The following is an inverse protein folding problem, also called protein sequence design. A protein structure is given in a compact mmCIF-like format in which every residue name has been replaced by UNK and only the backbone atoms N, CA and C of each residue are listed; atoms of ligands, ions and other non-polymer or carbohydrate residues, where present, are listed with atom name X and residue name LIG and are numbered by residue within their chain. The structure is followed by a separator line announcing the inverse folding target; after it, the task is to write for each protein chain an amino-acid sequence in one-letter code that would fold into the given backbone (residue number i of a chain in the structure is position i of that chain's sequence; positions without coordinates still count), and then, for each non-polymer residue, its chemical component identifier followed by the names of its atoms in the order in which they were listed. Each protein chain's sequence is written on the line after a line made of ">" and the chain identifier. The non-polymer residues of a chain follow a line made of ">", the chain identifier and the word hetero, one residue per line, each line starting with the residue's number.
data_IF_255823962629
#
_entry.id   IF_255823962629
#
_cell.length_a   1.000
_cell.length_b   1.000
_cell.length_c   1.000
_cell.angle_alpha   90.00
_cell.angle_beta   90.00
_cell.angle_gamma   90.00
#
_symmetry.space_group_name_H-M   'P 1'
#
loop_
_entity.id
_entity.type
_entity.pdbx_description
1 polymer ?
#
# COMPACT_ATOMS: atom_id res chain seq x y z
N UNK A 1 -34.44 4.92 -44.71
CA UNK A 1 -33.95 5.85 -45.32
C UNK A 1 -32.00 5.28 -45.86
N UNK A 2 -32.11 4.68 -47.26
CA UNK A 2 -31.05 4.08 -47.01
C UNK A 2 -29.75 5.55 -47.61
N UNK A 3 -28.79 5.10 -46.78
CA UNK A 3 -27.65 6.41 -46.66
C UNK A 3 -26.90 5.86 -47.86
N UNK A 4 -26.81 6.65 -49.05
CA UNK A 4 -25.91 6.43 -50.70
C UNK A 4 -24.51 6.98 -50.27
N UNK A 5 -23.63 6.13 -49.17
CA UNK A 5 -22.19 6.59 -49.47
C UNK A 5 -21.33 6.28 -50.88
N UNK A 6 -21.18 7.84 -51.15
CA UNK A 6 -20.21 7.45 -53.05
C UNK A 6 -19.06 7.38 -52.53
N UNK A 7 -19.21 6.19 -53.05
CA UNK A 7 -17.17 5.44 -53.03
C UNK A 7 -16.53 5.51 -53.68
N UNK A 8 -16.85 6.96 -54.68
CA UNK A 8 -15.82 7.77 -55.85
C UNK A 8 -14.66 8.38 -55.12
N UNK A 9 -14.67 9.07 -54.29
CA UNK A 9 -13.98 9.53 -53.38
C UNK A 9 -12.79 9.09 -52.73
N UNK A 10 -12.57 8.01 -52.44
CA UNK A 10 -11.55 7.73 -52.03
C UNK A 10 -10.59 6.47 -53.10
N UNK A 11 -9.15 7.42 -53.34
CA UNK A 11 -8.31 6.42 -54.28
C UNK A 11 -7.02 7.55 -53.55
N UNK A 12 -6.90 6.84 -52.60
CA UNK A 12 -5.48 6.72 -51.71
C UNK A 12 -5.25 5.64 -51.42
N UNK A 13 -3.77 4.96 -51.37
CA UNK A 13 -3.12 3.35 -50.18
C UNK A 13 -3.96 3.85 -48.97
N UNK A 14 -5.14 2.65 -49.01
CA UNK A 14 -5.38 2.92 -47.04
C UNK A 14 -4.11 2.69 -46.05
N UNK A 15 -3.69 3.19 -45.64
CA UNK A 15 -2.26 3.42 -44.75
C UNK A 15 -2.86 2.53 -43.23
N UNK A 16 -2.25 1.00 -42.87
CA UNK A 16 -2.89 0.53 -41.56
C UNK A 16 -1.81 1.01 -41.00
N UNK A 17 -1.66 1.68 -39.45
CA UNK A 17 -0.77 1.81 -38.43
C UNK A 17 -1.80 0.35 -37.24
N UNK A 18 -0.53 0.15 -36.79
CA UNK A 18 -0.91 -0.89 -35.50
C UNK A 18 -0.35 -0.77 -34.51
N UNK A 19 -0.77 -0.80 -33.38
CA UNK A 19 -0.26 -0.13 -32.03
C UNK A 19 -0.40 -1.47 -30.82
N UNK A 20 0.54 -1.59 -29.96
CA UNK A 20 0.32 -2.83 -29.16
C UNK A 20 -0.07 -1.92 -28.47
N UNK A 21 -1.11 -2.43 -27.58
CA UNK A 21 -1.88 -1.86 -26.87
C UNK A 21 -1.43 -2.44 -25.03
N UNK A 22 -1.90 -3.90 -24.97
CA UNK A 22 -1.27 -4.63 -23.93
C UNK A 22 -2.61 -4.41 -23.06
N UNK A 23 -2.01 -4.32 -21.75
CA UNK A 23 -2.73 -3.60 -20.72
C UNK A 23 -3.19 -2.62 -20.50
N UNK A 24 -2.28 -1.98 -20.92
CA UNK A 24 -2.35 -0.30 -20.76
C UNK A 24 -3.74 0.56 -21.05
N UNK A 25 -4.13 -0.31 -22.19
CA UNK A 25 -5.77 0.47 -22.45
C UNK A 25 -6.28 0.47 -20.96
N UNK A 26 -6.82 -0.53 -20.29
CA UNK A 26 -7.94 -0.45 -19.21
C UNK A 26 -7.01 0.16 -18.38
N UNK A 27 -6.07 0.39 -18.11
CA UNK A 27 -5.38 1.19 -16.95
C UNK A 27 -5.59 2.44 -17.38
N UNK A 28 -5.13 3.16 -18.48
CA UNK A 28 -6.13 4.17 -18.71
C UNK A 28 -6.94 4.88 -18.79
N UNK A 29 -8.02 3.58 -19.35
CA UNK A 29 -9.17 4.01 -18.99
C UNK A 29 -10.34 4.05 -17.63
N UNK A 30 -9.32 3.25 -16.72
CA UNK A 30 -9.60 3.37 -15.03
C UNK A 30 -9.17 4.22 -14.72
N UNK A 31 -7.97 5.27 -14.73
CA UNK A 31 -7.45 6.11 -14.35
C UNK A 31 -8.55 7.60 -15.55
N UNK A 32 -8.92 7.46 -16.86
CA UNK A 32 -9.81 8.63 -17.30
C UNK A 32 -11.40 8.47 -16.67
N UNK A 33 -11.69 7.34 -15.83
CA UNK A 33 -12.93 7.20 -15.67
C UNK A 33 -12.79 7.87 -14.06
N UNK A 34 -11.70 7.52 -13.34
CA UNK A 34 -11.30 7.96 -12.00
C UNK A 34 -11.49 9.80 -11.91
N UNK A 35 -11.03 10.08 -13.31
CA UNK A 35 -10.45 11.29 -14.01
C UNK A 35 -9.67 12.24 -13.05
N UNK A 36 -8.02 10.84 -12.70
CA UNK A 36 -6.98 11.62 -12.81
C UNK A 36 -6.17 12.77 -12.75
N UNK A 37 -6.63 13.14 -14.31
CA UNK A 37 -5.39 13.86 -15.30
C UNK A 37 -6.34 15.28 -14.75
N UNK A 38 -8.19 15.47 -13.96
CA UNK A 38 -8.67 16.75 -13.59
C UNK A 38 -8.27 16.75 -12.25
N UNK A 39 -8.22 15.81 -11.77
CA UNK A 39 -8.24 16.19 -10.29
C UNK A 39 -6.66 16.27 -9.98
N UNK A 40 -5.35 16.39 -10.36
CA UNK A 40 -4.21 16.88 -10.83
C UNK A 40 -4.28 18.46 -11.14
N UNK A 41 -4.98 18.11 -11.94
CA UNK A 41 -4.57 19.79 -13.27
C UNK A 41 -5.61 20.87 -11.80
N UNK A 42 -6.50 20.18 -11.05
CA UNK A 42 -7.46 21.16 -10.97
C UNK A 42 -6.61 21.96 -9.41
N UNK A 43 -5.54 20.62 -8.93
CA UNK A 43 -5.15 21.71 -7.67
C UNK A 43 -3.66 21.79 -7.73
N UNK A 44 -2.94 21.62 -9.17
CA UNK A 44 -1.41 22.15 -9.05
C UNK A 44 -1.42 22.97 -10.41
N UNK A 45 -0.56 24.26 -9.99
CA UNK A 45 -0.26 25.07 -10.84
C UNK A 45 0.15 24.78 -11.92
N UNK A 46 -0.62 24.98 -13.27
CA UNK A 46 -0.03 24.66 -14.70
C UNK A 46 0.45 26.10 -14.96
N UNK A 47 2.08 26.01 -16.25
CA UNK A 47 2.16 26.64 -16.72
C UNK A 47 1.39 26.98 -18.20
N UNK A 48 0.92 27.85 -18.29
CA UNK A 48 -0.50 27.72 -19.12
C UNK A 48 -0.12 28.09 -20.75
N UNK A 49 0.73 28.98 -20.55
CA UNK A 49 1.82 29.68 -22.04
C UNK A 49 2.24 28.71 -23.11
N UNK A 50 2.66 27.54 -22.79
CA UNK A 50 3.55 26.36 -23.66
C UNK A 50 3.96 25.68 -23.61
N UNK A 51 2.80 24.53 -22.83
CA UNK A 51 2.92 23.18 -22.14
C UNK A 51 1.69 22.49 -23.30
N UNK A 52 2.20 21.22 -24.10
CA UNK A 52 1.76 20.74 -25.15
C UNK A 52 1.17 19.35 -23.83
N UNK A 53 2.13 19.02 -22.79
CA UNK A 53 1.62 17.92 -21.34
C UNK A 53 1.19 18.82 -20.08
N UNK A 54 0.20 18.28 -19.48
CA UNK A 54 -0.32 18.70 -18.00
C UNK A 54 0.26 18.00 -17.50
N UNK A 55 0.51 18.52 -16.20
CA UNK A 55 1.29 17.28 -15.07
C UNK A 55 -0.03 16.22 -14.57
N UNK A 56 -1.27 16.49 -14.73
CA UNK A 56 -1.77 15.20 -14.96
C UNK A 56 -1.79 13.89 -15.88
N UNK A 57 -1.45 14.75 -17.32
CA UNK A 57 -1.00 13.75 -18.32
C UNK A 57 0.38 13.42 -18.24
N UNK A 58 1.14 13.81 -17.59
CA UNK A 58 2.64 13.54 -17.37
C UNK A 58 2.62 12.41 -16.38
N UNK A 59 1.69 12.30 -15.06
CA UNK A 59 1.43 11.34 -13.92
C UNK A 59 1.19 9.88 -14.75
N UNK A 60 0.12 10.00 -15.39
CA UNK A 60 -0.28 8.75 -16.33
C UNK A 60 0.65 8.02 -17.07
N UNK A 61 1.54 9.29 -17.62
CA UNK A 61 2.56 8.66 -18.40
C UNK A 61 3.19 8.09 -17.81
N UNK A 62 4.15 8.14 -16.95
CA UNK A 62 4.98 8.28 -15.57
C UNK A 62 4.57 6.58 -15.15
N UNK A 63 2.62 6.85 -14.98
CA UNK A 63 2.51 5.18 -14.41
C UNK A 63 1.91 4.59 -15.68
N UNK A 64 1.72 4.42 -16.43
CA UNK A 64 1.67 3.61 -17.45
C UNK A 64 2.95 3.18 -18.14
N UNK A 65 3.94 3.79 -18.07
CA UNK A 65 5.22 3.45 -18.48
C UNK A 65 5.77 2.04 -17.17
N UNK A 66 5.47 2.71 -15.51
CA UNK A 66 5.72 1.69 -15.00
C UNK A 66 5.28 0.47 -14.80
N UNK A 67 3.85 0.76 -15.30
CA UNK A 67 2.97 -1.01 -15.16
C UNK A 67 3.29 -1.43 -16.70
N UNK A 68 3.88 -0.92 -17.75
CA UNK A 68 4.04 -1.20 -18.71
C UNK A 68 5.01 -3.21 -18.84
N UNK A 69 4.90 -4.10 -19.69
CA UNK A 69 5.74 -4.86 -19.71
C UNK A 69 7.06 -4.74 -19.84
N UNK A 70 7.58 -3.86 -20.34
CA UNK A 70 8.87 -3.13 -20.50
C UNK A 70 9.22 -1.59 -20.16
N UNK A 71 8.88 -1.67 -18.87
CA UNK A 71 9.12 -0.13 -18.32
C UNK A 71 10.69 0.22 -18.55
N UNK A 72 10.46 1.63 -18.99
CA UNK A 72 12.19 2.41 -19.03
C UNK A 72 11.88 2.89 -17.78
N UNK A 73 12.92 3.38 -17.52
CA UNK A 73 13.80 5.23 -17.11
C UNK A 73 12.82 6.10 -17.48
N UNK A 74 12.95 6.98 -16.59
CA UNK A 74 12.51 8.87 -16.97
C UNK A 74 12.79 8.84 -18.63
N UNK A 75 13.92 9.08 -18.30
CA UNK A 75 15.04 9.90 -19.97
C UNK A 75 14.09 9.13 -21.27
N UNK A 76 14.06 7.41 -20.90
CA UNK A 76 13.24 6.56 -22.06
C UNK A 76 12.23 6.24 -22.59
N UNK A 77 11.17 7.34 -21.15
CA UNK A 77 9.93 7.19 -21.71
C UNK A 77 9.26 7.45 -23.15
N UNK A 78 10.34 8.27 -23.84
CA UNK A 78 9.23 8.58 -25.01
C UNK A 78 9.76 6.96 -25.67
N UNK A 79 10.93 6.62 -26.14
CA UNK A 79 10.91 5.03 -26.71
C UNK A 79 9.93 4.07 -26.35
N UNK A 80 9.61 4.34 -25.11
CA UNK A 80 8.45 3.74 -24.02
C UNK A 80 7.01 3.84 -24.97
N UNK A 81 6.91 5.18 -25.31
CA UNK A 81 5.72 5.45 -26.24
C UNK A 81 5.99 5.74 -28.03
N UNK A 82 6.96 5.16 -28.51
CA UNK A 82 7.26 5.23 -30.25
C UNK A 82 6.46 4.51 -30.62
N UNK A 83 5.93 2.86 -30.38
CA UNK A 83 5.11 2.33 -31.05
C UNK A 83 3.69 1.96 -30.32
N UNK A 84 3.07 3.07 -29.26
CA UNK A 84 2.01 3.50 -28.59
C UNK A 84 0.81 4.11 -29.30
N UNK A 85 -0.39 4.03 -29.28
CA UNK A 85 -1.21 5.07 -29.42
C UNK A 85 -1.57 6.29 -28.45
N UNK A 86 -0.14 7.11 -27.94
CA UNK A 86 0.13 7.98 -27.54
C UNK A 86 -1.51 8.70 -27.42
N UNK A 87 -1.75 9.36 -28.59
CA UNK A 87 -3.17 10.40 -28.31
C UNK A 87 -4.51 9.46 -27.78
N UNK A 88 -4.38 8.07 -28.01
CA UNK A 88 -5.68 7.56 -27.59
C UNK A 88 -5.43 7.42 -25.88
N UNK A 89 -3.97 7.27 -25.18
CA UNK A 89 -4.15 7.43 -24.18
C UNK A 89 -3.92 8.48 -22.67
N UNK A 90 -3.27 9.12 -23.68
CA UNK A 90 -3.28 10.64 -22.96
C UNK A 90 -3.83 11.57 -23.56
N UNK A 91 -4.55 11.83 -24.96
CA UNK A 91 -4.99 13.09 -25.21
C UNK A 91 -4.68 13.16 -26.60
N UNK A 92 -5.47 14.01 -27.34
CA UNK A 92 -5.30 14.65 -28.58
C UNK A 92 -3.93 15.38 -28.85
N UNK A 93 -2.72 15.37 -29.25
CA UNK A 93 -1.90 16.16 -29.80
C UNK A 93 -0.70 15.87 -28.83
N UNK A 94 -0.72 15.31 -27.65
CA UNK A 94 0.19 14.72 -27.40
C UNK A 94 0.96 13.41 -28.13
N UNK A 95 2.40 13.68 -28.48
CA UNK A 95 3.59 12.86 -29.03
C UNK A 95 4.60 12.16 -28.25
N UNK A 96 5.14 10.66 -28.33
CA UNK A 96 5.83 10.36 -27.57
C UNK A 96 7.25 11.11 -27.18
N UNK A 97 7.61 11.77 -28.27
CA UNK A 97 8.50 13.03 -28.03
C UNK A 97 8.24 13.97 -27.01
N UNK A 98 7.13 14.38 -26.91
CA UNK A 98 6.51 15.34 -25.53
C UNK A 98 6.97 15.04 -23.61
N UNK A 99 7.59 13.49 -24.17
CA UNK A 99 7.09 12.74 -22.83
C UNK A 99 8.68 12.89 -21.93
N UNK A 100 9.46 13.51 -22.77
CA UNK A 100 10.97 13.58 -21.94
C UNK A 100 11.11 13.71 -20.67
N UNK A 101 12.56 13.60 -20.17
CA UNK A 101 12.67 14.25 -19.02
C UNK A 101 12.42 15.25 -18.43
N UNK A 102 13.01 16.49 -18.94
CA UNK A 102 12.60 17.60 -18.73
C UNK A 102 10.91 17.94 -18.44
N UNK A 103 10.16 17.32 -19.22
CA UNK A 103 8.93 17.53 -19.12
C UNK A 103 8.39 17.00 -17.60
N UNK A 104 8.46 15.19 -18.10
CA UNK A 104 8.45 14.57 -16.60
C UNK A 104 9.52 15.08 -15.54
N UNK A 105 10.16 15.24 -14.81
CA UNK A 105 10.98 16.11 -14.16
C UNK A 105 10.75 17.45 -13.64
N UNK A 106 10.07 18.12 -14.07
CA UNK A 106 9.12 19.45 -14.14
C UNK A 106 8.06 18.76 -13.48
N UNK A 107 7.31 17.94 -13.95
CA UNK A 107 5.89 17.47 -13.37
C UNK A 107 5.95 16.85 -11.89
N UNK A 108 7.28 15.76 -11.49
CA UNK A 108 7.78 15.56 -10.28
C UNK A 108 7.84 16.77 -9.08
N UNK A 109 8.38 17.87 -9.40
CA UNK A 109 8.54 18.85 -8.80
C UNK A 109 7.39 19.50 -8.51
N UNK A 110 6.82 20.13 -9.02
CA UNK A 110 5.64 20.04 -8.78
C UNK A 110 4.53 19.41 -7.71
N UNK A 111 4.58 18.23 -8.36
CA UNK A 111 3.92 17.25 -7.05
C UNK A 111 4.37 17.17 -5.66
N UNK A 112 5.94 17.04 -5.88
CA UNK A 112 7.15 17.53 -4.28
C UNK A 112 6.45 18.59 -4.11
N UNK A 113 6.21 19.77 -4.74
CA UNK A 113 5.90 21.69 -4.27
C UNK A 113 4.48 21.47 -3.35
N UNK A 114 3.61 20.54 -4.07
CA UNK A 114 2.27 20.24 -3.59
C UNK A 114 2.27 20.02 -2.65
N UNK A 115 2.96 18.79 -2.20
CA UNK A 115 3.03 17.48 -1.58
C UNK A 115 2.34 16.37 -2.13
N UNK A 116 2.60 15.27 -1.91
CA UNK A 116 2.55 14.32 -2.49
C UNK A 116 1.48 13.34 -1.85
N UNK A 117 1.45 13.21 -0.54
CA UNK A 117 0.88 12.74 0.68
C UNK A 117 -0.77 13.12 0.43
N UNK A 118 -0.63 14.87 0.58
CA UNK A 118 -2.20 15.09 0.14
C UNK A 118 -2.70 15.35 -0.83
N UNK A 119 -1.97 15.16 -2.14
CA UNK A 119 -2.39 14.59 -3.58
C UNK A 119 -2.92 13.46 -3.39
N UNK A 120 -2.43 12.50 -3.21
CA UNK A 120 -2.54 11.15 -2.77
C UNK A 120 -4.16 10.89 -2.06
N UNK A 121 -4.15 11.54 -1.23
CA UNK A 121 -5.44 11.92 -0.22
C UNK A 121 -6.46 12.00 -1.00
N UNK A 122 -6.35 13.13 -1.68
CA UNK A 122 -7.34 13.78 -2.40
C UNK A 122 -7.87 12.94 -3.73
N UNK A 123 -7.24 12.48 -4.12
CA UNK A 123 -7.20 10.85 -4.91
C UNK A 123 -8.21 10.10 -4.61
N UNK A 124 -7.09 9.40 -3.63
CA UNK A 124 -7.76 8.34 -2.63
C UNK A 124 -9.42 8.50 -2.29
N UNK A 125 -9.60 9.70 -1.89
CA UNK A 125 -11.06 10.32 -1.52
C UNK A 125 -11.80 10.38 -2.39
N UNK A 126 -11.45 10.58 -3.70
CA UNK A 126 -12.40 10.78 -4.88
C UNK A 126 -12.76 9.83 -5.53
N UNK A 127 -12.01 8.27 -5.77
CA UNK A 127 -11.72 7.17 -5.64
C UNK A 127 -12.59 6.59 -5.17
N UNK A 128 -12.88 6.35 -3.79
CA UNK A 128 -13.52 5.56 -2.94
C UNK A 128 -15.01 6.34 -2.81
N UNK A 129 -15.51 7.65 -3.21
CA UNK A 129 -16.59 7.97 -3.37
C UNK A 129 -16.96 7.84 -5.14
N UNK A 130 -16.63 7.54 -6.28
CA UNK A 130 -17.05 7.17 -7.37
C UNK A 130 -17.10 5.67 -7.25
N UNK A 131 -16.05 4.82 -6.63
CA UNK A 131 -16.53 3.86 -6.47
C UNK A 131 -17.57 3.41 -5.52
N UNK A 132 -17.93 4.02 -4.87
CA UNK A 132 -19.11 3.62 -3.72
C UNK A 132 -18.54 2.31 -2.68
N UNK A 133 -17.42 2.77 -1.93
CA UNK A 133 -16.49 2.30 -1.23
C UNK A 133 -17.18 2.61 0.09
N UNK A 134 -16.88 1.40 0.94
CA UNK A 134 -17.22 1.69 2.54
C UNK A 134 -16.23 1.18 3.20
N UNK A 135 -15.44 2.31 3.92
CA UNK A 135 -14.45 1.91 4.21
C UNK A 135 -14.45 1.27 6.16
N UNK A 136 -15.08 0.43 6.14
CA UNK A 136 -15.58 0.27 7.46
C UNK A 136 -14.20 -0.43 8.26
N UNK A 137 -13.04 -0.82 7.80
CA UNK A 137 -11.52 -1.34 8.29
C UNK A 137 -10.70 -0.18 7.48
N UNK A 138 -9.68 0.10 8.29
CA UNK A 138 -8.70 0.48 7.78
C UNK A 138 -7.36 0.07 8.16
N UNK A 139 -6.57 -0.82 6.81
CA UNK A 139 -5.56 -2.06 7.64
C UNK A 139 -4.14 -0.87 7.35
N UNK A 140 -3.55 -0.72 8.60
CA UNK A 140 -2.01 -0.14 8.88
C UNK A 140 -1.02 -1.11 8.12
N UNK A 141 -0.19 -0.77 6.98
CA UNK A 141 0.59 -2.00 6.75
C UNK A 141 2.07 -0.92 6.63
N UNK A 142 3.41 -1.33 6.37
CA UNK A 142 4.32 -0.80 5.85
C UNK A 142 5.08 -1.85 5.32
N UNK A 143 5.93 -1.50 4.11
CA UNK A 143 6.72 -2.16 3.21
C UNK A 143 7.63 -1.59 3.38
N UNK A 144 9.48 -2.21 2.90
CA UNK A 144 11.01 -1.65 2.31
C UNK A 144 10.58 -1.48 1.10
N UNK A 145 11.15 -0.87 0.07
CA UNK A 145 11.29 -1.08 -1.02
C UNK A 145 12.75 -0.97 -1.02
N UNK A 146 13.72 -1.20 -1.64
CA UNK A 146 15.33 -1.46 -1.86
C UNK A 146 15.28 -0.88 -3.28
N UNK A 147 16.17 -0.37 -3.32
CA UNK A 147 17.17 0.41 -4.38
C UNK A 147 18.67 0.03 -4.76
N UNK A 148 18.91 -0.19 -6.05
CA UNK A 148 19.90 -0.17 -6.24
C UNK A 148 21.00 0.79 -7.04
N UNK A 149 22.08 1.09 -6.02
CA UNK A 149 23.01 2.37 -6.81
C UNK A 149 23.35 3.60 -5.55
N UNK A 150 24.29 4.47 -5.84
CA UNK A 150 24.79 5.36 -4.95
C UNK A 150 23.91 6.46 -4.59
N UNK A 151 23.02 6.01 -3.56
CA UNK A 151 22.51 7.00 -3.06
C UNK A 151 22.87 7.95 -1.91
N UNK A 152 23.84 9.07 -1.94
CA UNK A 152 24.17 9.84 -1.32
C UNK A 152 23.08 10.39 -1.08
N UNK A 153 22.26 10.05 0.38
CA UNK A 153 21.51 11.15 1.25
C UNK A 153 22.12 11.62 2.22
N UNK A 154 22.34 12.99 2.41
CA UNK A 154 22.78 13.98 3.14
C UNK A 154 22.82 13.27 4.61
N UNK A 155 23.15 13.39 5.42
CA UNK A 155 23.02 12.45 6.91
C UNK A 155 22.42 13.68 7.67
N UNK A 156 21.86 15.26 7.15
CA UNK A 156 20.78 15.62 7.77
C UNK A 156 19.98 16.37 6.76
N UNK A 157 19.11 15.51 5.57
CA UNK A 157 18.55 16.18 4.95
C UNK A 157 17.20 16.86 5.29
N UNK A 158 16.48 18.46 4.33
CA UNK A 158 16.04 18.43 5.34
C UNK A 158 14.25 18.26 5.76
N UNK A 159 14.06 18.81 6.26
CA UNK A 159 12.52 18.71 6.95
C UNK A 159 11.35 18.37 5.73
N UNK A 160 11.09 16.80 6.38
CA UNK A 160 9.97 16.12 4.99
C UNK A 160 10.51 15.50 3.75
N UNK A 161 12.57 16.01 3.69
CA UNK A 161 12.45 14.97 2.94
C UNK A 161 13.34 13.30 3.60
N UNK A 162 12.87 12.33 2.96
CA UNK A 162 13.04 11.23 3.40
C UNK A 162 14.50 10.53 2.84
N UNK A 163 15.53 9.63 3.61
CA UNK A 163 16.62 9.12 3.45
C UNK A 163 16.62 8.22 2.37
N UNK A 164 16.98 7.59 1.58
CA UNK A 164 17.65 6.20 1.42
C UNK A 164 18.62 5.40 2.00
N UNK A 165 18.43 4.81 2.75
CA UNK A 165 19.64 4.18 3.60
C UNK A 165 19.84 2.85 3.54
N UNK A 166 20.53 2.22 4.36
CA UNK A 166 20.35 0.89 4.90
C UNK A 166 19.54 0.73 6.35
N UNK A 167 18.40 -0.22 6.24
CA UNK A 167 17.61 -0.54 7.21
C UNK A 167 17.61 -2.13 7.31
N UNK A 168 16.04 -2.16 8.26
CA UNK A 168 15.95 -3.36 8.36
C UNK A 168 15.14 -3.86 7.46
N UNK A 169 15.40 -4.90 6.18
CA UNK A 169 14.98 -4.92 5.19
C UNK A 169 14.38 -6.62 5.21
N UNK A 170 12.34 -6.57 4.94
CA UNK A 170 11.91 -7.82 4.72
C UNK A 170 12.62 -8.86 3.76
N UNK A 171 13.04 -8.62 2.86
CA UNK A 171 13.65 -9.04 1.50
C UNK A 171 14.75 -9.79 1.67
N UNK A 172 15.43 -9.85 3.02
CA UNK A 172 16.96 -10.38 3.97
C UNK A 172 18.09 -10.26 2.54
N UNK A 173 17.90 -8.60 2.63
CA UNK A 173 19.01 -7.71 1.71
C UNK A 173 19.34 -6.31 2.65
N UNK A 174 19.93 -6.52 3.70
CA UNK A 174 20.10 -5.43 4.65
C UNK A 174 21.51 -4.92 3.92
N UNK A 175 22.22 -5.13 2.94
CA UNK A 175 23.60 -4.44 2.06
C UNK A 175 22.55 -3.24 0.85
N UNK A 176 21.74 -3.32 1.24
CA UNK A 176 20.85 -2.49 0.10
C UNK A 176 20.35 -1.26 0.65
N UNK A 177 20.15 -0.43 0.16
CA UNK A 177 19.47 1.17 0.40
C UNK A 177 18.35 0.66 0.01
N UNK A 178 17.40 1.37 1.11
CA UNK A 178 15.47 1.19 0.69
C UNK A 178 15.40 2.27 1.45
N UNK A 179 14.16 2.54 1.44
CA UNK A 179 12.74 3.22 1.89
C UNK A 179 11.77 2.40 2.24
N UNK A 180 11.01 3.15 2.84
CA UNK A 180 9.84 2.60 3.37
C UNK A 180 8.48 3.17 3.09
N UNK A 181 7.38 2.72 2.70
CA UNK A 181 6.16 3.06 2.61
C UNK A 181 5.59 2.18 3.39
N UNK A 182 4.59 3.40 4.14
CA UNK A 182 3.52 3.03 4.92
C UNK A 182 1.58 3.42 4.42
N UNK A 183 1.19 2.25 4.57
CA UNK A 183 -0.26 2.48 3.87
C UNK A 183 -1.33 2.01 4.78
N UNK A 184 -2.40 2.97 4.52
CA UNK A 184 -3.89 2.75 5.11
C UNK A 184 -4.90 2.14 4.07
N UNK A 185 -5.18 1.01 4.03
CA UNK A 185 -5.78 0.25 2.89
C UNK A 185 -7.51 0.15 3.69
N UNK A 186 -8.06 0.47 2.90
CA UNK A 186 -9.73 0.28 2.70
C UNK A 186 -9.88 -1.66 2.56
N UNK A 187 -11.10 -2.02 3.06
CA UNK A 187 -11.22 -3.77 3.09
C UNK A 187 -11.60 -4.38 1.92
N UNK A 188 -12.29 -3.40 1.18
CA UNK A 188 -13.53 -3.68 -0.14
C UNK A 188 -12.35 -4.17 -1.41
N UNK A 189 -11.73 -2.96 -1.89
CA UNK A 189 -11.06 -3.25 -2.83
C UNK A 189 -8.95 -3.38 -2.76
N UNK A 190 -8.73 -2.69 -1.38
CA UNK A 190 -7.84 -2.57 -1.01
C UNK A 190 -6.89 -1.39 -1.56
N UNK A 191 -7.78 -0.37 -1.75
CA UNK A 191 -7.40 0.76 -2.06
C UNK A 191 -6.56 1.68 -0.75
N UNK A 192 -5.64 1.83 -1.32
CA UNK A 192 -4.81 2.80 -0.24
C UNK A 192 -5.41 3.89 -0.05
N UNK A 193 -5.96 4.43 1.02
CA UNK A 193 -6.50 5.73 1.53
C UNK A 193 -5.54 6.91 2.22
N UNK A 194 -4.05 6.22 2.62
CA UNK A 194 -2.53 6.81 2.95
C UNK A 194 -1.87 6.17 2.74
N UNK A 195 -0.84 6.89 2.19
CA UNK A 195 0.11 6.20 1.37
C UNK A 195 1.67 7.58 2.04
N UNK A 196 2.34 7.12 2.47
CA UNK A 196 3.44 7.78 3.36
C UNK A 196 4.96 7.32 3.31
N UNK A 197 5.40 7.88 2.17
CA UNK A 197 6.97 7.68 2.14
C UNK A 197 7.87 7.69 3.83
N UNK A 198 8.86 7.30 4.31
CA UNK A 198 9.57 7.39 5.11
C UNK A 198 10.99 6.50 4.82
N UNK A 199 12.17 7.53 5.97
CA UNK A 199 13.60 6.73 5.33
C UNK A 199 13.97 5.28 5.79
N UNK A 200 14.46 4.78 4.79
CA UNK A 200 15.10 3.25 4.92
C UNK A 200 15.03 2.84 6.02
N UNK A 201 15.50 3.99 7.43
CA UNK A 201 15.98 3.03 8.42
C UNK A 201 14.69 3.39 9.58
N UNK A 202 13.67 3.87 9.20
CA UNK A 202 12.45 3.97 10.18
C UNK A 202 12.37 2.85 10.44
N UNK A 203 11.71 2.72 12.08
CA UNK A 203 11.56 1.92 12.81
C UNK A 203 9.55 1.78 12.56
N UNK A 204 9.05 0.51 12.35
CA UNK A 204 7.53 0.53 12.19
C UNK A 204 6.96 1.00 13.67
N UNK A 205 7.15 0.64 14.41
CA UNK A 205 6.77 1.51 15.88
C UNK A 205 6.27 2.61 15.85
N UNK A 206 7.59 3.55 15.74
CA UNK A 206 7.46 5.23 15.44
C UNK A 206 6.62 5.11 14.33
N UNK A 207 7.00 4.91 13.20
CA UNK A 207 6.21 5.73 11.79
C UNK A 207 4.80 5.39 12.67
N UNK A 208 4.26 4.33 12.97
CA UNK A 208 2.87 3.98 12.99
C UNK A 208 2.27 5.28 13.99
N UNK A 209 2.76 5.44 14.92
CA UNK A 209 2.51 6.53 16.11
C UNK A 209 2.05 7.53 15.36
N UNK A 210 3.07 8.22 14.51
CA UNK A 210 3.04 9.54 14.07
C UNK A 210 2.30 9.64 12.65
N UNK A 211 1.72 8.23 11.94
CA UNK A 211 1.37 8.93 10.94
C UNK A 211 -0.34 8.74 11.74
N UNK A 212 -0.61 8.31 12.70
CA UNK A 212 -2.32 8.22 13.53
C UNK A 212 -1.89 9.41 14.11
N UNK A 213 -0.90 10.37 14.71
CA UNK A 213 -1.03 11.34 15.15
C UNK A 213 -1.53 12.34 14.29
N UNK A 214 -0.71 12.08 12.65
CA UNK A 214 -0.95 13.33 12.28
C UNK A 214 -2.51 13.21 11.33
N UNK A 215 -3.07 11.69 10.92
CA UNK A 215 -3.86 12.04 9.74
C UNK A 215 -5.38 11.32 10.35
N UNK A 216 -5.06 10.49 11.80
CA UNK A 216 -6.28 9.54 12.53
C UNK A 216 -7.55 10.76 11.66
N UNK A 217 -7.68 12.03 12.08
CA UNK A 217 -8.46 13.09 12.43
C UNK A 217 -9.24 12.73 10.86
N UNK A 218 -8.49 13.25 9.99
CA UNK A 218 -8.56 13.27 8.48
C UNK A 218 -9.22 12.31 7.93
N UNK A 219 -8.65 11.39 8.45
CA UNK A 219 -8.82 10.17 7.80
C UNK A 219 -10.31 9.71 8.16
N UNK A 220 -10.96 9.96 9.23
CA UNK A 220 -11.96 9.46 10.08
C UNK A 220 -13.01 10.13 9.67
N UNK A 221 -13.00 11.91 9.15
CA UNK A 221 -13.77 12.60 8.43
C UNK A 221 -13.91 11.86 7.13
N UNK A 222 -12.75 11.77 6.10
CA UNK A 222 -12.91 11.81 4.64
C UNK A 222 -13.26 10.63 4.74
N UNK A 223 -13.06 9.16 5.54
CA UNK A 223 -13.33 7.92 4.98
C UNK A 223 -14.18 7.11 5.85
N UNK A 224 -14.98 8.15 6.85
CA UNK A 224 -15.56 7.10 8.27
C UNK A 224 -14.89 5.77 8.61
N UNK A 225 -13.54 5.96 8.76
CA UNK A 225 -13.26 4.02 9.20
C UNK A 225 -13.70 3.88 10.13
N UNK A 226 -14.21 3.13 11.03
CA UNK A 226 -14.91 2.29 12.33
C UNK A 226 -13.87 1.53 12.80
N UNK A 227 -12.53 1.07 12.43
CA UNK A 227 -11.87 0.03 12.68
C UNK A 227 -10.62 0.35 12.49
N UNK A 228 -9.76 0.51 12.98
CA UNK A 228 -7.89 0.50 12.07
C UNK A 228 -7.45 -1.34 12.28
N UNK A 229 -7.21 -1.74 12.05
CA UNK A 229 -6.23 -3.30 11.92
C UNK A 229 -5.42 -2.92 11.45
N UNK A 230 -3.95 -3.48 12.64
CA UNK A 230 -3.02 -3.71 12.35
C UNK A 230 -2.11 -4.66 12.71
N UNK A 231 -0.53 -4.76 12.63
CA UNK A 231 0.09 -6.27 13.66
C UNK A 231 0.64 -5.88 15.07
N UNK A 232 1.30 -6.46 15.29
CA UNK A 232 1.87 -6.71 16.36
C UNK A 232 3.14 -5.68 16.76
N UNK A 233 3.25 -5.02 15.84
CA UNK A 233 4.24 -3.73 15.76
C UNK A 233 3.85 -2.52 16.12
N UNK A 234 2.69 -2.29 16.25
CA UNK A 234 1.72 -1.51 15.95
C UNK A 234 0.83 -1.69 17.44
N UNK A 235 0.94 -2.69 18.36
CA UNK A 235 0.49 -2.54 19.50
C UNK A 235 1.61 -2.48 20.73
N UNK A 236 1.57 -1.39 20.94
CA UNK A 236 2.84 -0.72 21.99
C UNK A 236 1.43 0.05 22.71
N UNK A 237 1.70 0.55 24.00
CA UNK A 237 0.76 1.28 24.95
C UNK A 237 0.67 2.89 24.76
N UNK A 238 1.79 3.38 23.98
CA UNK A 238 1.26 4.67 23.62
C UNK A 238 0.69 4.58 22.43
N UNK A 239 0.41 3.80 21.74
CA UNK A 239 -0.31 3.60 20.02
C UNK A 239 -1.48 3.24 20.38
N UNK A 240 -1.59 2.71 22.11
CA UNK A 240 -2.83 2.11 22.31
C UNK A 240 -3.75 3.65 22.95
N UNK A 241 -2.74 3.85 23.65
CA UNK A 241 -3.10 5.28 24.33
C UNK A 241 -3.93 6.36 23.43
N UNK A 242 -3.47 6.37 22.49
CA UNK A 242 -3.61 7.69 21.23
C UNK A 242 -4.83 7.41 20.48
N UNK A 243 -4.96 6.12 20.19
CA UNK A 243 -6.04 6.03 19.57
C UNK A 243 -6.95 5.93 20.11
N UNK A 244 -7.12 5.86 21.41
CA UNK A 244 -8.36 6.72 22.57
C UNK A 244 -9.77 5.44 22.43
N UNK A 245 -11.01 6.40 22.06
CA UNK A 245 -12.25 5.57 21.55
C UNK A 245 -11.91 5.09 20.01
N UNK A 246 -11.29 5.91 19.08
CA UNK A 246 -10.81 4.64 18.24
C UNK A 246 -11.20 3.06 18.55
N UNK A 247 -12.14 2.35 17.39
CA UNK A 247 -12.02 1.11 17.61
C UNK A 247 -10.76 0.72 17.14
N UNK A 248 -10.39 -0.30 17.18
CA UNK A 248 -9.21 -1.50 16.62
C UNK A 248 -8.96 -2.25 16.73
N UNK A 249 -8.61 -3.71 16.08
CA UNK A 249 -7.98 -4.95 15.93
C UNK A 249 -6.73 -4.82 15.61
N UNK A 250 -5.83 -5.37 16.38
CA UNK A 250 -4.49 -6.04 16.70
C UNK A 250 -3.95 -7.34 16.90
N UNK A 251 -2.95 -8.03 16.60
CA UNK A 251 -2.47 -9.01 17.23
C UNK A 251 -1.43 -8.65 18.32
N UNK A 252 -1.72 -9.48 19.31
CA UNK A 252 -0.65 -9.06 20.55
C UNK A 252 0.18 -9.87 20.59
N UNK A 253 1.52 -9.48 20.74
CA UNK A 253 2.98 -9.62 20.69
C UNK A 253 2.98 -10.99 21.80
N UNK A 254 3.39 -12.18 21.26
CA UNK A 254 3.90 -13.23 22.43
C UNK A 254 4.96 -12.67 23.18
N UNK A 255 5.52 -11.81 22.94
CA UNK A 255 6.55 -11.29 24.20
C UNK A 255 5.92 -10.60 25.78
N UNK A 256 4.61 -10.65 25.29
CA UNK A 256 3.71 -10.33 26.52
C UNK A 256 3.47 -10.92 27.12
N UNK A 257 3.53 -11.37 28.62
CA UNK A 257 3.74 -12.44 29.63
C UNK A 257 1.98 -12.57 29.68
N UNK A 258 1.45 -11.59 30.19
CA UNK A 258 0.28 -12.07 30.16
C UNK A 258 -0.86 -12.64 28.84
N UNK A 259 -0.13 -12.60 27.96
CA UNK A 259 -0.68 -13.28 26.43
C UNK A 259 -0.54 -14.55 26.58
N UNK A 260 0.74 -14.85 26.73
CA UNK A 260 1.16 -16.14 26.97
C UNK A 260 0.28 -16.99 27.80
N UNK A 261 0.17 -16.19 29.17
CA UNK A 261 -0.39 -17.34 29.90
C UNK A 261 -2.31 -17.46 29.76
N UNK A 262 -2.61 -16.65 29.13
CA UNK A 262 -3.98 -16.51 28.78
C UNK A 262 -4.13 -17.67 27.80
N UNK A 263 -3.01 -17.28 26.81
CA UNK A 263 -2.69 -18.42 25.50
C UNK A 263 -2.83 -20.23 26.32
N UNK A 264 -1.77 -20.10 26.94
CA UNK A 264 -1.50 -21.70 27.55
C UNK A 264 -2.64 -22.00 28.37
N UNK A 265 -3.50 -21.21 29.14
CA UNK A 265 -5.00 -21.52 29.90
C UNK A 265 -6.23 -21.64 29.13
N UNK A 266 -5.97 -20.98 28.27
CA UNK A 266 -7.26 -21.51 27.30
C UNK A 266 -6.94 -22.75 26.09
N UNK A 267 -6.02 -22.67 25.38
CA UNK A 267 -5.46 -23.28 24.47
C UNK A 267 -6.14 -25.22 24.43
N UNK A 268 -5.95 -25.65 25.80
CA UNK A 268 -6.12 -26.92 25.98
C UNK A 268 -7.83 -27.42 25.39
N UNK A 269 -8.97 -26.55 25.57
CA UNK A 269 -10.23 -26.25 25.71
C UNK A 269 -10.60 -26.23 23.92
N UNK A 270 -9.80 -25.35 23.61
CA UNK A 270 -9.83 -24.84 21.77
C UNK A 270 -9.35 -26.13 21.04
N UNK A 271 -8.37 -27.06 21.32
CA UNK A 271 -7.61 -27.85 20.61
C UNK A 271 -8.95 -28.78 20.66
N UNK A 272 -10.25 -29.29 21.20
CA UNK A 272 -11.27 -30.57 21.07
C UNK A 272 -12.34 -30.60 19.49
N UNK A 273 -12.12 -29.44 19.55
CA UNK A 273 -12.99 -28.70 18.51
C UNK A 273 -13.16 -29.25 17.12
N UNK A 274 -13.65 -29.88 16.24
CA UNK A 274 -13.75 -30.64 15.07
C UNK A 274 -13.65 -29.51 13.88
N UNK A 275 -13.53 -28.01 14.05
CA UNK A 275 -14.35 -27.13 13.63
C UNK A 275 -12.85 -26.63 13.27
N UNK A 276 -13.07 -26.09 11.59
CA UNK A 276 -11.90 -25.39 11.10
C UNK A 276 -10.74 -24.50 12.05
N UNK A 277 -12.16 -23.88 13.09
CA UNK A 277 -11.32 -22.96 13.90
C UNK A 277 -12.68 -22.81 14.89
N UNK A 278 -11.37 -22.54 16.02
CA UNK A 278 -12.49 -21.80 17.54
C UNK A 278 -12.19 -20.65 18.24
N UNK A 279 -12.86 -20.54 19.01
CA UNK A 279 -12.37 -19.53 19.92
C UNK A 279 -12.72 -18.96 21.14
N UNK A 280 -11.70 -17.97 21.91
CA UNK A 280 -12.59 -17.93 23.59
C UNK A 280 -12.02 -15.83 23.55
N UNK A 281 -13.01 -15.59 23.78
CA UNK A 281 -13.03 -14.14 24.20
C UNK A 281 -13.20 -13.94 25.85
N UNK A 282 -12.44 -12.85 26.32
CA UNK A 282 -12.14 -12.85 27.44
C UNK A 282 -11.63 -11.15 27.41
N UNK A 283 -12.72 -10.50 28.80
CA UNK A 283 -11.98 -9.15 29.24
C UNK A 283 -10.91 -9.01 29.50
N UNK A 284 -9.71 -8.34 29.00
CA UNK A 284 -8.71 -8.29 30.17
C UNK A 284 -8.26 -6.62 30.18
N UNK A 285 -7.49 -6.35 31.25
CA UNK A 285 -6.97 -4.88 31.59
C UNK A 285 -5.23 -5.20 31.30
N UNK A 286 -5.43 -4.22 29.87
CA UNK A 286 -4.04 -4.36 29.85
C UNK A 286 -3.61 -2.85 29.73
N UNK A 287 -2.19 -2.21 29.85
CA UNK A 287 -1.79 -0.93 29.26
C UNK A 287 -2.74 0.38 30.31
N UNK A 288 -3.48 -0.04 31.34
CA UNK A 288 -4.37 0.92 31.73
C UNK A 288 -5.97 0.87 31.37
N UNK A 289 -6.43 0.37 30.14
CA UNK A 289 -7.20 0.16 29.47
C UNK A 289 -8.31 -1.47 29.26
N UNK A 290 -9.45 -1.48 29.14
CA UNK A 290 -10.03 -2.49 29.34
C UNK A 290 -10.54 -3.03 27.78
N UNK A 291 -9.45 -4.26 27.31
CA UNK A 291 -9.85 -4.99 26.23
C UNK A 291 -10.31 -6.15 25.90
N UNK A 292 -10.77 -6.51 24.62
CA UNK A 292 -11.80 -8.05 24.60
C UNK A 292 -10.09 -8.56 23.78
N UNK A 293 -9.95 -9.42 24.78
CA UNK A 293 -8.68 -10.39 24.06
C UNK A 293 -9.49 -11.35 23.87
N UNK A 294 -9.17 -12.15 21.98
CA UNK A 294 -9.85 -13.43 21.81
C UNK A 294 -8.48 -14.53 20.90
N UNK A 295 -8.69 -15.40 21.73
CA UNK A 295 -7.82 -16.46 21.27
C UNK A 295 -8.51 -17.17 20.53
N UNK A 296 -7.68 -17.44 19.23
CA UNK A 296 -8.51 -18.12 18.28
C UNK A 296 -7.48 -19.62 17.57
N UNK A 297 -7.72 -20.81 17.42
CA UNK A 297 -7.60 -21.86 17.42
C UNK A 297 -7.77 -22.40 15.80
N UNK A 298 -6.84 -22.40 14.83
CA UNK A 298 -7.25 -22.60 13.18
C UNK A 298 -6.13 -24.33 12.91
N UNK A 299 -7.37 -24.82 12.09
CA UNK A 299 -6.09 -25.85 11.53
C UNK A 299 -5.29 -25.33 10.83
N UNK A 300 -4.83 -24.46 10.32
CA UNK A 300 -3.44 -23.91 9.31
C UNK A 300 -2.53 -23.60 10.71
N UNK A 301 -3.26 -23.27 11.67
CA UNK A 301 -2.36 -22.56 12.63
C UNK A 301 -1.96 -23.73 13.43
N UNK A 302 -2.46 -25.07 13.94
CA UNK A 302 -1.93 -25.74 14.49
C UNK A 302 -0.87 -26.71 13.41
N UNK A 303 -1.17 -26.91 11.93
CA UNK A 303 -0.32 -28.15 11.22
C UNK A 303 1.24 -26.66 11.06
N UNK A 304 1.00 -25.47 11.22
CA UNK A 304 2.31 -24.82 11.51
C UNK A 304 2.67 -24.90 12.63
N UNK A 305 2.37 -24.90 13.75
CA UNK A 305 2.62 -25.77 14.97
C UNK A 305 3.78 -26.80 15.09
N UNK A 306 2.56 -27.53 14.75
CA UNK A 306 3.51 -29.39 14.47
C UNK A 306 4.30 -29.09 13.70
N UNK A 307 4.67 -27.96 12.26
CA UNK A 307 5.68 -28.34 11.29
C UNK A 307 7.39 -27.77 12.17
N UNK A 308 6.77 -26.86 12.63
CA UNK A 308 7.93 -25.76 13.79
C UNK A 308 8.82 -26.84 15.02
N UNK A 309 7.56 -27.66 15.24
CA UNK A 309 7.61 -28.88 16.66
C UNK A 309 8.93 -29.92 15.51
N UNK A 310 8.62 -30.57 15.09
CA UNK A 310 9.05 -31.62 14.00
C UNK A 310 10.61 -30.96 13.06
N UNK A 311 10.56 -29.51 13.24
CA UNK A 311 11.98 -28.97 12.34
C UNK A 311 12.94 -29.11 13.61
N UNK A 312 12.39 -28.75 14.46
CA UNK A 312 13.54 -28.46 16.20
C UNK A 312 13.30 -29.96 16.33
N UNK A 313 12.96 -30.82 16.44
CA UNK A 313 13.04 -32.05 16.85
C UNK A 313 14.35 -32.33 15.87
N UNK A 314 14.13 -32.48 14.96
CA UNK A 314 14.97 -33.06 13.60
C UNK A 314 16.79 -32.37 14.26
N UNK A 315 16.48 -30.76 14.06
CA UNK A 315 17.93 -29.38 14.28
C UNK A 315 18.55 -30.10 15.79
N UNK A 316 18.21 -31.07 16.90
CA UNK A 316 18.41 -31.10 18.12
C UNK A 316 19.01 -32.81 18.26
N UNK A 317 18.71 -33.52 16.80
CA UNK A 317 19.78 -34.06 16.67
C UNK A 317 19.12 -35.53 17.96
N UNK A 318 18.18 -36.58 17.77
CA UNK A 318 18.32 -37.63 18.46
C UNK A 318 18.16 -37.85 19.79
N UNK A 319 18.46 -36.43 21.17
CA UNK A 319 18.29 -36.34 22.51
C UNK A 319 16.96 -36.96 23.03
N UNK A 320 16.89 -37.96 23.64
CA UNK A 320 15.35 -38.47 24.05
C UNK A 320 14.07 -36.77 24.52
N UNK A 321 12.95 -37.30 23.91
CA UNK A 321 11.81 -37.44 24.51
C UNK A 321 11.56 -36.20 25.10
N UNK A 322 11.83 -34.95 24.72
CA UNK A 322 10.49 -33.91 25.37
C UNK A 322 9.87 -33.26 24.35
N UNK A 323 8.69 -33.57 24.63
CA UNK A 323 6.86 -33.37 23.56
C UNK A 323 7.12 -31.50 24.10
N UNK A 324 8.09 -30.73 23.40
CA UNK A 324 7.34 -29.49 23.24
C UNK A 324 5.66 -29.26 23.17
N UNK A 325 4.22 -29.34 23.48
CA UNK A 325 3.48 -29.01 22.80
C UNK A 325 3.91 -27.14 22.77
N UNK A 326 4.50 -26.75 21.45
CA UNK A 326 4.15 -24.97 21.23
C UNK A 326 2.61 -25.03 20.49
N UNK A 327 2.13 -24.15 21.12
CA UNK A 327 0.89 -23.42 20.69
C UNK A 327 1.37 -22.13 19.89
N UNK A 328 1.27 -22.77 18.57
CA UNK A 328 1.22 -21.59 17.66
C UNK A 328 -0.09 -20.78 17.84
N UNK A 329 -0.21 -20.26 19.14
CA UNK A 329 -1.73 -19.39 18.86
C UNK A 329 -1.37 -17.96 19.36
N UNK A 330 -1.72 -17.29 18.01
CA UNK A 330 -1.97 -16.07 18.52
C UNK A 330 -3.24 -15.26 18.64
N UNK A 331 -2.96 -14.41 19.85
CA UNK A 331 -4.07 -13.96 20.45
C UNK A 331 -4.78 -12.64 19.33
N UNK A 332 -6.11 -12.39 18.70
CA UNK A 332 -6.40 -11.51 18.24
C UNK A 332 -7.16 -10.28 19.25
N UNK A 333 -7.06 -9.06 19.56
CA UNK A 333 -7.62 -8.00 20.36
C UNK A 333 -8.53 -7.09 19.49
N UNK A 334 -10.05 -7.08 20.06
CA UNK A 334 -10.69 -6.68 19.32
C UNK A 334 -11.08 -5.48 20.57
N UNK A 335 -11.29 -4.05 20.42
CA UNK A 335 -11.57 -3.22 20.78
C UNK A 335 -12.60 -2.87 20.56
N UNK A 336 -13.95 -2.84 21.27
CA UNK A 336 -15.02 -2.26 21.30
C UNK A 336 -15.34 -1.17 22.09
N UNK A 337 -15.67 0.08 21.85
CA UNK A 337 -15.28 1.13 22.75
C UNK A 337 -17.32 1.11 23.00
#
# INVERSE_FOLDING_TARGET
>A
MAVHVDTKTMRGPITYQSYNLDHLGLVAAMMDELGLVAIIDSVIVQDHEQRVVSVGQAVIAMILNGLGFSHRALYLTPHFFENKPVARLLGTGIEARHLNDDTLGKALDRLYTYGVEDLYGLIAAVSVRKLHLHCRFGHLDSTSLHVDGNYNSDQNPPDGVIQITQGYSRDHRPDLNQWVIQFICENQAGIPLLMKPLSGNREDKTGFRETLDAHLNQLNQDFAIQYYVFDSAGFIRETLIHLGDTRWISRVPETIALARQITDAVAPDLAITDHPWSYRSLGVEYAGMRQRWVVVSTASARRRAQKSVERESLKKGGQEGIVYLVSDRKPIILNNG
#
